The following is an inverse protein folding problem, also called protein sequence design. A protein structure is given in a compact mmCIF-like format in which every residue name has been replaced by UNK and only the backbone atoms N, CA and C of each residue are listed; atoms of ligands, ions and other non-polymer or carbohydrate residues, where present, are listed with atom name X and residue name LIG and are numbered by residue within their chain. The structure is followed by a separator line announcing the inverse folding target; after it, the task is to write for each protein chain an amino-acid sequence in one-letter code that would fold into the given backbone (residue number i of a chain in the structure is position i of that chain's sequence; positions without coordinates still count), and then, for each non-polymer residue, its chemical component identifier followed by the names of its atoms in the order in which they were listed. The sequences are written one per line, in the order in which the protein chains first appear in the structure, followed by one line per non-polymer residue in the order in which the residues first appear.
data_IF_924489813807
#
_entry.id   IF_924489813807
#
_cell.length_a   1.000
_cell.length_b   1.000
_cell.length_c   1.000
_cell.angle_alpha   90.00
_cell.angle_beta   90.00
_cell.angle_gamma   90.00
#
_symmetry.space_group_name_H-M   'P 1'
#
loop_
_entity.id
_entity.type
_entity.pdbx_description
1 polymer ?
#
# COMPACT_ATOMS: atom_id res chain seq x y z
N UNK A 1 -41.87 -25.83 12.59
CA UNK A 1 -40.97 -25.25 11.45
C UNK A 1 -40.70 -23.70 11.96
N UNK A 2 -39.48 -23.45 12.70
CA UNK A 2 -38.74 -22.62 13.01
C UNK A 2 -38.26 -21.67 12.03
N UNK A 3 -38.75 -20.12 10.84
CA UNK A 3 -37.96 -19.59 10.34
C UNK A 3 -37.18 -18.92 10.75
N UNK A 4 -35.99 -19.28 10.99
CA UNK A 4 -34.63 -18.95 11.28
C UNK A 4 -34.69 -16.95 10.80
N UNK A 5 -35.15 -15.86 11.12
CA UNK A 5 -35.41 -14.67 10.54
C UNK A 5 -34.12 -14.18 10.96
N UNK A 6 -32.52 -14.75 9.37
CA UNK A 6 -31.46 -13.67 9.38
C UNK A 6 -31.17 -12.42 9.81
N UNK A 7 -31.15 -11.68 10.69
CA UNK A 7 -31.14 -10.23 11.07
C UNK A 7 -30.34 -10.01 10.11
N UNK A 8 -30.28 -8.78 9.47
CA UNK A 8 -29.36 -8.44 8.39
C UNK A 8 -28.07 -7.97 9.00
N UNK A 9 -27.13 -8.72 8.84
CA UNK A 9 -25.34 -8.02 9.08
C UNK A 9 -25.72 -6.54 8.81
N UNK A 10 -25.74 -5.48 9.78
CA UNK A 10 -25.48 -4.20 9.57
C UNK A 10 -24.46 -3.93 8.45
N UNK A 11 -24.88 -3.64 6.88
CA UNK A 11 -24.07 -2.75 6.22
C UNK A 11 -23.02 -2.29 6.66
N UNK A 12 -21.80 -3.08 6.43
CA UNK A 12 -20.57 -2.11 7.17
C UNK A 12 -20.00 -0.93 5.98
N UNK A 13 -21.01 0.22 6.62
CA UNK A 13 -21.00 1.62 5.88
C UNK A 13 -20.08 2.65 5.30
N UNK A 14 -18.84 1.90 5.17
CA UNK A 14 -17.60 1.81 4.56
C UNK A 14 -16.87 0.67 3.84
N UNK A 15 -17.64 -0.23 3.82
CA UNK A 15 -17.06 -0.99 3.07
C UNK A 15 -16.67 -1.12 1.97
N UNK A 16 -17.58 -0.08 0.59
CA UNK A 16 -17.20 -0.21 -0.68
C UNK A 16 -15.87 1.31 -0.56
N UNK A 17 -15.99 2.18 0.52
CA UNK A 17 -14.95 2.95 0.19
C UNK A 17 -13.46 2.37 0.64
N UNK A 18 -13.30 1.44 1.62
CA UNK A 18 -12.50 0.79 1.91
C UNK A 18 -11.91 0.04 0.44
N UNK A 19 -12.85 -0.84 0.05
CA UNK A 19 -12.30 -1.57 -1.37
C UNK A 19 -12.02 -0.51 -2.28
N UNK A 20 -12.25 0.56 -2.37
CA UNK A 20 -12.08 1.45 -3.68
C UNK A 20 -10.69 2.08 -3.15
N UNK A 21 -10.20 2.10 -2.25
CA UNK A 21 -8.89 2.31 -1.97
C UNK A 21 -8.07 1.36 -2.06
N UNK A 22 -8.05 0.11 -1.76
CA UNK A 22 -7.89 -0.88 -1.90
C UNK A 22 -7.27 -0.88 -3.44
N UNK A 23 -8.29 -0.73 -4.28
CA UNK A 23 -8.48 -0.88 -6.10
C UNK A 23 -7.64 0.04 -6.57
N UNK A 24 -7.46 1.62 -5.95
CA UNK A 24 -6.68 2.97 -6.31
C UNK A 24 -4.90 1.92 -6.02
N UNK A 25 -4.64 1.37 -4.87
CA UNK A 25 -3.74 1.41 -4.83
C UNK A 25 -3.03 -0.22 -5.50
N UNK A 26 -4.13 -1.21 -5.69
CA UNK A 26 -3.61 -2.24 -6.88
C UNK A 26 -3.26 -1.76 -7.99
N UNK A 27 -3.99 -0.90 -8.58
CA UNK A 27 -3.69 -0.13 -10.34
C UNK A 27 -2.71 0.53 -9.71
N UNK A 28 -2.03 0.94 -8.63
CA UNK A 28 -0.76 1.99 -8.86
C UNK A 28 0.63 1.28 -8.78
N UNK A 29 0.07 -0.58 -8.12
CA UNK A 29 1.24 -1.44 -8.28
C UNK A 29 1.54 -1.48 -9.59
N UNK A 30 0.04 -1.91 -10.15
CA UNK A 30 -0.16 -2.18 -11.37
C UNK A 30 0.87 -1.44 -12.75
N UNK A 31 0.46 -0.10 -12.27
CA UNK A 31 1.61 1.03 -13.13
C UNK A 31 3.05 1.08 -12.99
N UNK A 32 3.51 0.97 -11.83
CA UNK A 32 4.39 0.93 -10.91
C UNK A 32 5.44 -0.03 -11.87
N UNK A 33 4.63 -1.50 -11.90
CA UNK A 33 5.58 -2.60 -12.26
C UNK A 33 5.36 -2.43 -14.01
N UNK A 34 3.91 -2.01 -14.65
CA UNK A 34 4.34 -1.82 -15.99
C UNK A 34 5.54 -1.07 -16.84
N UNK A 35 5.32 0.09 -15.53
CA UNK A 35 7.00 1.23 -16.37
C UNK A 35 8.13 0.89 -15.80
N UNK A 36 8.65 -0.06 -14.95
CA UNK A 36 9.40 -1.00 -14.51
C UNK A 36 10.13 -1.91 -15.55
N UNK A 37 8.95 -2.60 -16.39
CA UNK A 37 9.42 -3.94 -16.99
C UNK A 37 9.37 -3.72 -18.39
N UNK A 38 10.36 -3.34 -19.29
CA UNK A 38 10.24 -3.67 -20.79
C UNK A 38 9.63 -4.65 -20.64
N UNK A 39 8.33 -4.69 -21.85
CA UNK A 39 7.57 -5.82 -22.09
C UNK A 39 6.38 -5.98 -21.26
N UNK A 40 6.00 -7.33 -21.11
CA UNK A 40 4.34 -7.82 -20.58
C UNK A 40 4.99 -7.91 -19.06
N UNK A 41 3.37 -7.49 -18.66
CA UNK A 41 3.44 -7.59 -17.49
C UNK A 41 2.49 -8.23 -16.93
N UNK A 42 2.78 -9.58 -16.16
CA UNK A 42 1.41 -10.36 -15.57
C UNK A 42 1.78 -10.44 -14.43
N UNK A 43 0.45 -9.91 -14.01
CA UNK A 43 0.18 -10.21 -11.93
C UNK A 43 -0.86 -11.12 -11.51
N UNK A 44 -0.49 -12.02 -10.87
CA UNK A 44 -1.88 -12.49 -10.27
C UNK A 44 -2.50 -11.78 -8.94
N UNK A 45 -3.52 -11.50 -8.95
CA UNK A 45 -4.65 -11.08 -7.61
C UNK A 45 -4.88 -13.03 -6.91
N UNK A 46 -3.71 -12.47 -5.72
CA UNK A 46 -4.36 -13.56 -5.10
C UNK A 46 -4.54 -13.66 -3.31
N UNK A 47 -6.13 -14.07 -2.55
CA UNK A 47 -6.41 -14.05 -1.83
C UNK A 47 -7.34 -12.83 -1.42
N UNK A 48 -7.85 -12.08 -2.16
CA UNK A 48 -8.28 -10.67 -2.42
C UNK A 48 -9.74 -11.53 -2.09
N UNK A 49 -10.35 -10.09 -1.21
CA UNK A 49 -12.11 -10.55 -1.05
C UNK A 49 -12.73 -10.15 -2.37
N UNK A 50 -13.53 -10.63 -2.19
CA UNK A 50 -14.78 -10.60 -3.74
C UNK A 50 -15.05 -9.04 -3.76
N UNK A 51 -15.10 -8.22 -2.86
CA UNK A 51 -15.96 -6.75 -2.77
C UNK A 51 -14.19 -6.16 -3.05
N UNK A 52 -13.29 -6.21 -2.99
CA UNK A 52 -11.68 -5.72 -3.37
C UNK A 52 -11.59 -5.85 -5.00
N UNK A 53 -11.66 -7.21 -5.38
CA UNK A 53 -12.09 -7.24 -7.04
C UNK A 53 -12.72 -6.55 -8.00
N UNK A 54 -14.18 -6.49 -7.06
CA UNK A 54 -15.37 -5.43 -7.50
C UNK A 54 -14.56 -4.15 -7.40
N UNK A 55 -14.01 -3.78 -6.77
CA UNK A 55 -13.28 -2.15 -6.47
C UNK A 55 -11.95 -2.13 -7.77
N UNK A 56 -11.42 -3.02 -7.75
CA UNK A 56 -10.47 -3.06 -8.89
C UNK A 56 -10.75 -2.88 -10.56
N UNK A 57 -12.07 -3.90 -10.53
CA UNK A 57 -12.77 -3.61 -11.98
C UNK A 57 -13.33 -1.74 -12.23
N UNK A 58 -13.65 -1.18 -11.13
CA UNK A 58 -14.27 0.01 -11.25
C UNK A 58 -13.81 0.74 -11.15
N UNK A 59 -12.00 0.93 -10.93
CA UNK A 59 -10.59 2.12 -10.62
C UNK A 59 -9.92 0.86 -11.87
N UNK A 60 -10.15 0.20 -13.06
CA UNK A 60 -9.80 0.05 -14.30
C UNK A 60 -9.45 1.42 -15.00
N UNK A 61 -7.77 1.58 -15.38
CA UNK A 61 -7.29 2.68 -15.61
C UNK A 61 -6.79 2.16 -17.54
N UNK A 62 -6.71 3.75 -17.82
CA UNK A 62 -6.12 3.85 -18.89
C UNK A 62 -4.87 4.26 -18.86
N UNK A 63 -3.57 3.31 -19.73
CA UNK A 63 -2.81 3.00 -19.96
C UNK A 63 -1.69 3.79 -20.84
N UNK A 64 -1.63 4.74 -21.33
CA UNK A 64 -1.07 5.03 -22.40
C UNK A 64 0.36 4.35 -23.16
N UNK A 65 0.18 4.05 -24.49
CA UNK A 65 0.61 3.15 -25.27
C UNK A 65 0.35 1.48 -24.80
N UNK A 66 -0.48 1.14 -23.90
CA UNK A 66 -0.39 -0.14 -23.25
C UNK A 66 -1.88 -0.28 -23.31
N UNK A 67 -1.84 -2.00 -24.22
CA UNK A 67 -3.46 -2.69 -23.86
C UNK A 67 -3.34 -3.53 -21.85
N UNK A 68 -4.00 -2.91 -21.52
CA UNK A 68 -4.75 -3.50 -20.36
C UNK A 68 -5.74 -4.84 -20.35
N UNK A 69 -5.96 -5.64 -19.56
CA UNK A 69 -6.72 -6.89 -19.39
C UNK A 69 -6.98 -7.09 -18.41
N UNK A 70 -8.20 -7.15 -17.72
CA UNK A 70 -8.69 -7.44 -16.21
C UNK A 70 -9.14 -8.69 -16.47
N UNK A 71 -8.72 -10.12 -15.85
CA UNK A 71 -9.33 -10.87 -15.77
C UNK A 71 -9.90 -11.75 -14.46
N UNK A 72 -10.91 -12.30 -14.35
CA UNK A 72 -11.70 -12.77 -12.96
C UNK A 72 -12.30 -14.16 -13.50
N UNK A 73 -11.99 -15.42 -13.04
CA UNK A 73 -12.25 -16.37 -13.25
C UNK A 73 -13.61 -16.47 -12.44
N UNK A 74 -14.89 -16.50 -13.68
CA UNK A 74 -16.13 -16.70 -12.79
C UNK A 74 -16.35 -17.66 -11.74
N UNK A 75 -15.34 -18.63 -11.66
CA UNK A 75 -15.34 -19.29 -10.47
C UNK A 75 -14.76 -19.14 -9.54
N UNK A 76 -14.44 -17.99 -9.21
CA UNK A 76 -13.69 -17.21 -7.94
C UNK A 76 -15.02 -16.70 -6.76
N UNK A 77 -15.91 -16.14 -7.52
CA UNK A 77 -17.17 -16.08 -6.66
C UNK A 77 -18.50 -16.05 -7.74
N UNK A 78 -19.10 -17.08 -7.83
CA UNK A 78 -20.46 -16.71 -8.02
C UNK A 78 -21.05 -15.55 -8.26
N UNK A 79 -21.78 -14.56 -7.14
CA UNK A 79 -22.56 -13.37 -6.88
C UNK A 79 -21.47 -12.66 -7.24
N UNK A 80 -19.83 -12.27 -7.16
CA UNK A 80 -18.96 -11.04 -7.91
C UNK A 80 -19.38 -11.12 -9.43
N UNK A 81 -18.97 -12.73 -9.81
CA UNK A 81 -19.48 -13.49 -11.39
C UNK A 81 -20.97 -12.66 -12.15
N UNK A 82 -21.82 -12.46 -11.41
CA UNK A 82 -23.31 -11.75 -11.92
C UNK A 82 -23.12 -10.32 -11.42
N UNK A 83 -22.73 -9.39 -10.82
CA UNK A 83 -22.55 -8.23 -10.97
C UNK A 83 -21.54 -7.31 -11.38
N UNK A 84 -20.49 -8.40 -11.78
CA UNK A 84 -19.67 -7.33 -13.08
C UNK A 84 -19.77 -7.39 -14.14
N UNK A 85 -19.03 -6.23 -14.72
CA UNK A 85 -19.09 -6.28 -16.57
C UNK A 85 -18.91 -7.22 -16.65
N UNK A 86 -19.45 -7.86 -17.84
CA UNK A 86 -18.48 -9.28 -18.55
C UNK A 86 -17.53 -9.13 -19.36
N UNK A 87 -16.92 -8.02 -19.44
CA UNK A 87 -15.34 -7.64 -20.10
C UNK A 87 -14.33 -8.03 -19.07
N UNK A 88 -14.89 -8.37 -17.90
CA UNK A 88 -13.81 -8.52 -16.89
C UNK A 88 -14.07 -10.39 -16.38
N UNK A 89 -14.90 -11.11 -16.94
CA UNK A 89 -15.60 -12.11 -16.41
C UNK A 89 -14.29 -12.96 -17.51
N UNK A 90 -13.90 -14.34 -16.81
CA UNK A 90 -13.03 -15.05 -18.27
C UNK A 90 -13.50 -16.81 -17.80
N UNK A 91 -13.50 -17.43 -18.17
CA UNK A 91 -13.38 -18.59 -18.66
C UNK A 91 -12.02 -19.14 -18.79
N UNK A 92 -11.27 -18.57 -19.30
CA UNK A 92 -10.11 -18.98 -19.68
C UNK A 92 -9.12 -19.13 -18.32
N UNK A 93 -8.20 -20.13 -18.49
CA UNK A 93 -7.55 -20.59 -17.38
C UNK A 93 -6.51 -19.80 -17.07
N UNK A 94 -5.65 -19.99 -15.97
CA UNK A 94 -4.34 -18.68 -15.72
C UNK A 94 -3.58 -19.33 -16.52
N UNK A 95 -3.09 -20.22 -16.97
CA UNK A 95 -1.73 -20.94 -17.95
C UNK A 95 -2.07 -20.19 -19.29
N UNK A 96 -3.50 -19.56 -19.73
CA UNK A 96 -3.59 -19.40 -20.72
C UNK A 96 -2.89 -17.74 -20.89
N UNK A 97 -3.38 -16.82 -19.84
CA UNK A 97 -2.64 -15.56 -20.27
C UNK A 97 -1.23 -15.58 -20.43
N UNK A 98 -0.23 -16.59 -19.42
CA UNK A 98 1.01 -16.62 -19.67
C UNK A 98 1.32 -17.12 -21.16
N UNK A 99 0.96 -17.71 -22.12
CA UNK A 99 1.43 -17.90 -23.74
C UNK A 99 0.44 -17.16 -24.68
N UNK A 100 -0.70 -16.46 -24.10
CA UNK A 100 -1.31 -15.30 -25.26
C UNK A 100 -0.56 -14.17 -25.51
N UNK A 101 -0.97 -13.59 -26.16
CA UNK A 101 -0.05 -12.15 -26.34
C UNK A 101 -1.31 -11.25 -26.71
N UNK A 102 -2.72 -11.16 -26.29
CA UNK A 102 -3.60 -10.23 -26.34
C UNK A 102 -3.30 -8.87 -25.23
N UNK A 103 -2.61 -9.04 -24.34
CA UNK A 103 -2.26 -7.47 -23.98
C UNK A 103 -1.17 -7.44 -23.46
N UNK A 104 -0.64 -6.24 -23.16
CA UNK A 104 0.90 -5.82 -22.84
C UNK A 104 0.59 -5.63 -21.11
N UNK A 105 -0.82 -5.72 -20.46
CA UNK A 105 -0.96 -5.52 -18.86
C UNK A 105 -1.94 -6.73 -19.05
N UNK A 106 -1.43 -7.84 -17.50
CA UNK A 106 -2.63 -8.87 -17.35
C UNK A 106 -2.86 -8.83 -16.31
N UNK A 107 -3.77 -8.58 -15.72
CA UNK A 107 -4.27 -8.67 -14.43
C UNK A 107 -5.35 -9.91 -14.50
N UNK A 108 -5.42 -10.65 -13.59
CA UNK A 108 -5.77 -11.89 -13.20
C UNK A 108 -6.01 -12.21 -11.91
N UNK A 109 -7.62 -12.71 -11.91
CA UNK A 109 -8.28 -13.46 -10.75
C UNK A 109 -8.44 -15.07 -10.28
N UNK A 110 -7.92 -16.04 -9.83
CA UNK A 110 -7.92 -17.53 -10.24
C UNK A 110 -8.54 -17.78 -8.40
N UNK A 111 -9.24 -19.14 -8.81
CA UNK A 111 -9.84 -19.77 -7.40
C UNK A 111 -8.86 -20.03 -6.53
N UNK A 112 -8.35 -20.24 -5.49
CA UNK A 112 -7.29 -20.84 -4.24
C UNK A 112 -6.99 -22.34 -4.81
N UNK A 113 -8.07 -22.91 -5.77
CA UNK A 113 -7.06 -23.78 -5.50
C UNK A 113 -6.23 -23.94 -7.10
N UNK A 114 -6.38 -23.32 -7.78
CA UNK A 114 -5.68 -23.10 -8.75
C UNK A 114 -4.74 -21.99 -8.91
N UNK A 115 -4.14 -21.20 -7.89
CA UNK A 115 -3.51 -20.19 -7.12
C UNK A 115 -2.38 -21.00 -7.06
N UNK A 116 -2.17 -22.14 -6.59
CA UNK A 116 -0.75 -22.64 -6.22
C UNK A 116 -0.19 -23.75 -7.77
N UNK A 117 -0.63 -23.88 -8.09
CA UNK A 117 -0.82 -24.14 -9.60
C UNK A 117 0.26 -23.21 -10.97
N UNK A 118 -0.98 -22.15 -10.59
CA UNK A 118 -0.29 -20.81 -11.49
C UNK A 118 0.88 -20.53 -10.72
N UNK A 119 1.31 -20.17 -9.24
CA UNK A 119 2.15 -19.36 -8.80
C UNK A 119 3.43 -20.19 -8.73
N UNK A 120 3.46 -21.77 -8.80
CA UNK A 120 4.35 -22.73 -8.75
C UNK A 120 5.32 -22.88 -9.89
N UNK A 121 3.97 -22.61 -11.27
CA UNK A 121 4.63 -22.32 -12.01
C UNK A 121 5.09 -21.56 -13.72
N UNK A 122 5.11 -19.81 -11.97
CA UNK A 122 5.45 -19.18 -13.27
C UNK A 122 6.03 -18.00 -12.56
N UNK A 123 7.07 -18.54 -13.01
CA UNK A 123 8.93 -17.23 -12.31
C UNK A 123 8.16 -15.93 -13.48
N UNK A 124 7.54 -15.83 -14.26
CA UNK A 124 7.86 -14.20 -14.63
C UNK A 124 6.07 -13.79 -14.03
N UNK A 125 5.27 -14.18 -13.17
CA UNK A 125 3.68 -13.34 -12.84
C UNK A 125 4.53 -13.13 -11.29
N UNK A 126 3.97 -11.65 -11.03
CA UNK A 126 3.96 -10.91 -10.27
C UNK A 126 2.97 -11.17 -8.99
N UNK A 127 2.81 -11.76 -7.98
CA UNK A 127 1.38 -11.98 -7.17
C UNK A 127 1.47 -11.02 -6.54
N UNK A 128 0.25 -10.67 -6.42
CA UNK A 128 -0.51 -9.11 -5.78
C UNK A 128 -1.15 -10.08 -4.81
N UNK A 129 -0.78 -10.06 -3.18
CA UNK A 129 -1.57 -10.59 -2.66
C UNK A 129 -1.74 -9.29 -1.16
N UNK A 130 -2.58 -9.59 -0.03
CA UNK A 130 -3.34 -8.89 0.70
C UNK A 130 -1.63 -8.20 1.60
N UNK A 131 -0.56 -8.74 1.52
CA UNK A 131 0.78 -8.66 2.43
C UNK A 131 1.64 -7.42 1.69
N UNK A 132 1.28 -8.00 -0.06
CA UNK A 132 2.26 -6.95 -1.40
C UNK A 132 1.36 -5.72 -0.86
N UNK A 133 0.00 -5.79 -0.73
CA UNK A 133 -0.71 -4.79 -1.23
C UNK A 133 -0.27 -3.65 -0.15
N UNK A 134 -0.10 -4.10 1.23
CA UNK A 134 -0.33 -3.24 2.50
C UNK A 134 1.26 -2.53 2.79
N UNK A 135 1.92 -3.50 2.37
CA UNK A 135 3.43 -2.96 2.07
C UNK A 135 3.52 -1.78 1.31
N UNK A 136 3.06 -1.32 0.78
CA UNK A 136 2.95 -0.15 -0.22
C UNK A 136 2.79 1.36 0.02
N UNK A 137 3.47 1.54 1.17
CA UNK A 137 3.68 3.38 1.74
C UNK A 137 3.43 4.01 0.77
N UNK A 138 3.88 3.95 -0.04
CA UNK A 138 4.34 5.20 -1.44
C UNK A 138 2.74 5.11 -1.89
N UNK A 139 2.24 4.01 -2.38
CA UNK A 139 0.65 3.90 -2.69
C UNK A 139 -0.06 4.59 -1.63
N UNK A 140 0.00 3.76 -0.59
CA UNK A 140 -1.30 4.21 0.05
C UNK A 140 -0.79 6.23 0.97
N UNK A 141 0.27 6.52 0.98
CA UNK A 141 0.21 7.78 1.01
C UNK A 141 0.16 8.51 -0.32
N UNK A 142 -0.01 8.01 -1.76
CA UNK A 142 -0.37 9.06 -3.03
C UNK A 142 -1.96 9.03 -2.44
N UNK A 143 -2.33 8.01 -2.00
CA UNK A 143 -3.88 7.75 -1.92
C UNK A 143 -4.52 8.94 -1.14
N UNK A 144 -3.62 8.91 0.49
CA UNK A 144 -4.08 9.94 1.37
C UNK A 144 -4.28 11.25 0.85
N UNK A 145 -3.41 11.45 0.14
CA UNK A 145 -2.79 12.89 -0.59
C UNK A 145 -4.49 13.51 -1.35
N UNK A 146 -4.34 12.05 -2.07
CA UNK A 146 -5.25 12.75 -2.97
C UNK A 146 -7.00 13.08 -2.29
N UNK A 147 -7.10 12.16 -1.48
CA UNK A 147 -8.63 11.92 -0.65
C UNK A 147 -8.56 13.17 0.35
N UNK A 148 -7.40 13.27 0.58
CA UNK A 148 -7.42 14.33 2.07
C UNK A 148 -7.20 15.72 1.14
N UNK A 149 -7.37 15.78 0.10
CA UNK A 149 -6.83 17.42 -0.63
C UNK A 149 -5.92 18.59 -0.22
N UNK A 150 -6.17 19.66 -0.09
CA UNK A 150 -5.23 20.61 0.86
C UNK A 150 -5.08 20.77 2.15
N UNK A 151 -5.73 19.86 2.70
CA UNK A 151 -5.06 19.84 4.28
C UNK A 151 -4.18 19.42 4.35
N UNK A 152 -3.32 18.50 3.69
CA UNK A 152 -1.72 18.08 3.90
C UNK A 152 -0.87 19.10 3.18
N UNK A 153 -0.37 20.10 3.35
CA UNK A 153 0.36 21.48 2.15
C UNK A 153 1.68 20.84 3.57
N UNK A 154 2.84 20.32 2.38
CA UNK A 154 4.15 20.32 3.48
C UNK A 154 5.09 19.86 2.81
N UNK A 155 6.31 19.39 2.82
CA UNK A 155 7.28 17.97 2.87
C UNK A 155 6.86 17.77 4.03
N UNK A 156 7.03 18.51 5.34
CA UNK A 156 7.03 17.56 6.77
C UNK A 156 6.19 16.94 6.68
N UNK A 157 4.38 17.11 6.37
CA UNK A 157 3.87 16.67 6.72
C UNK A 157 3.45 15.47 6.14
N UNK A 158 3.94 15.29 4.84
CA UNK A 158 4.38 14.17 3.87
C UNK A 158 5.12 13.39 4.23
N UNK A 159 6.52 13.45 4.40
CA UNK A 159 7.66 12.95 5.88
C UNK A 159 7.12 12.42 6.59
N UNK A 160 6.13 12.50 7.79
CA UNK A 160 5.85 12.33 8.99
C UNK A 160 4.62 11.08 8.41
N UNK A 161 3.74 10.89 7.43
CA UNK A 161 2.80 10.23 6.47
C UNK A 161 3.09 9.39 6.40
N UNK A 162 4.76 9.73 5.96
CA UNK A 162 5.46 8.44 4.91
C UNK A 162 5.99 7.66 6.00
N UNK A 163 6.82 7.91 7.07
CA UNK A 163 7.73 7.74 8.12
C UNK A 163 6.07 6.78 9.09
N UNK A 164 4.84 7.02 9.51
CA UNK A 164 3.73 6.60 9.96
C UNK A 164 3.29 5.57 9.13
N UNK A 165 3.30 5.04 7.97
CA UNK A 165 2.93 4.12 7.07
C UNK A 165 3.96 3.32 7.10
N UNK A 166 5.26 4.00 6.96
CA UNK A 166 6.76 2.97 7.21
C UNK A 166 6.30 1.92 8.29
N UNK A 167 6.48 2.75 9.56
CA UNK A 167 6.41 2.26 10.90
C UNK A 167 4.70 1.16 11.23
N UNK A 168 4.16 1.29 10.47
CA UNK A 168 3.21 0.30 10.47
C UNK A 168 2.83 -0.65 9.98
N UNK A 169 3.72 -0.64 8.75
CA UNK A 169 3.63 -2.20 7.92
C UNK A 169 5.54 -2.69 8.59
N UNK A 170 6.59 -1.89 9.52
CA UNK A 170 7.67 -2.30 10.49
C UNK A 170 6.83 -3.67 11.39
N UNK A 171 5.87 -2.90 11.81
CA UNK A 171 5.09 -3.37 13.27
C UNK A 171 4.25 -4.66 12.72
N UNK A 172 4.22 -4.85 11.94
CA UNK A 172 3.27 -6.27 11.27
C UNK A 172 2.20 -6.39 12.31
N UNK A 173 1.46 -5.03 12.38
CA UNK A 173 0.26 -4.66 13.10
C UNK A 173 -0.68 -5.29 12.59
N UNK A 174 -0.89 -5.17 11.95
CA UNK A 174 -2.35 -4.86 10.42
C UNK A 174 -2.37 -6.48 10.01
N UNK A 175 -3.23 -7.58 10.72
CA UNK A 175 -3.46 -8.89 10.39
C UNK A 175 -4.26 -8.59 9.10
N UNK A 176 -5.31 -7.45 8.83
CA UNK A 176 -5.96 -7.38 7.94
C UNK A 176 -6.23 -6.07 7.22
N UNK A 177 -6.03 -6.36 5.69
CA UNK A 177 -6.16 -5.10 4.42
C UNK A 177 -7.11 -4.05 4.63
N UNK A 178 -8.68 -5.19 5.48
CA UNK A 178 -9.56 -4.06 5.23
C UNK A 178 -9.17 -3.14 6.69
N UNK A 179 -8.70 -3.93 7.79
CA UNK A 179 -8.38 -2.80 9.03
C UNK A 179 -7.81 -1.81 8.58
N UNK A 180 -6.42 -2.13 7.79
CA UNK A 180 -5.91 -0.93 7.14
C UNK A 180 -6.61 -0.60 6.38
N UNK A 181 -7.09 -0.49 5.37
CA UNK A 181 -8.19 0.56 4.73
C UNK A 181 -9.37 1.71 6.00
N UNK A 182 -9.40 0.61 6.43
CA UNK A 182 -10.39 1.32 7.31
C UNK A 182 -9.90 2.62 8.40
N UNK A 183 -8.16 2.38 8.69
CA UNK A 183 -7.51 2.95 9.09
C UNK A 183 -7.06 4.59 8.23
N UNK A 184 -6.73 4.31 6.93
CA UNK A 184 -6.51 4.72 6.07
C UNK A 184 -7.39 6.04 5.72
N UNK A 185 -8.41 5.25 5.20
CA UNK A 185 -9.88 5.92 5.44
C UNK A 185 -10.30 6.98 6.35
N UNK A 186 -9.98 6.29 7.75
CA UNK A 186 -10.58 7.35 9.03
C UNK A 186 -9.75 8.55 9.00
N UNK A 187 -8.35 8.38 8.99
CA UNK A 187 -7.51 9.41 9.03
C UNK A 187 -7.62 10.41 7.86
N UNK A 188 -7.78 10.12 6.48
CA UNK A 188 -8.61 10.93 5.79
C UNK A 188 -9.75 11.92 5.53
N UNK A 189 -10.43 11.32 6.42
CA UNK A 189 -11.81 11.81 6.84
C UNK A 189 -11.43 12.70 8.05
N UNK A 190 -10.66 12.68 8.79
CA UNK A 190 -10.48 13.64 10.14
C UNK A 190 -9.14 14.80 9.52
N UNK A 191 -9.82 15.74 8.49
CA UNK A 191 -8.84 16.59 7.56
C UNK A 191 -8.88 17.61 8.19
N UNK A 192 -9.69 18.23 9.24
CA UNK A 192 -9.55 19.28 9.99
C UNK A 192 -8.92 19.15 11.32
N UNK A 193 -8.32 17.88 12.10
CA UNK A 193 -7.76 17.78 12.91
C UNK A 193 -6.05 17.54 12.98
N UNK A 194 -5.59 18.09 13.86
CA UNK A 194 -3.96 17.79 13.73
C UNK A 194 -3.55 16.95 13.30
N UNK A 195 -2.42 16.26 12.78
CA UNK A 195 -1.94 14.96 12.44
C UNK A 195 -2.06 13.98 13.65
N UNK A 196 -1.58 14.65 14.81
CA UNK A 196 -1.51 13.77 16.16
C UNK A 196 -2.58 13.43 16.40
N UNK A 197 -3.63 14.48 16.49
CA UNK A 197 -4.93 13.95 16.96
C UNK A 197 -6.02 13.11 15.72
N UNK A 198 -5.35 12.88 14.24
CA UNK A 198 -6.05 12.26 13.11
C UNK A 198 -5.74 10.88 13.69
N UNK A 199 -3.99 10.69 13.67
CA UNK A 199 -3.73 9.36 14.26
C UNK A 199 -3.74 9.00 15.57
N UNK A 200 -4.24 9.74 16.66
CA UNK A 200 -5.15 8.80 17.69
C UNK A 200 -6.48 8.15 17.56
N UNK A 201 -7.32 9.11 16.62
CA UNK A 201 -8.66 8.88 16.49
C UNK A 201 -8.74 7.97 15.53
N UNK A 202 -7.64 7.54 14.40
CA UNK A 202 -7.75 6.28 13.42
C UNK A 202 -7.12 5.17 14.37
N UNK A 203 -6.27 5.50 14.92
CA UNK A 203 -5.90 4.09 15.62
C UNK A 203 -6.65 2.80 15.96
N UNK A 204 -7.78 3.21 16.47
CA UNK A 204 -8.43 2.48 17.12
C UNK A 204 -9.00 1.20 15.85
N UNK A 205 -9.21 1.71 14.59
CA UNK A 205 -9.57 1.21 13.35
C UNK A 205 -8.55 -0.22 13.36
N UNK A 206 -7.33 -0.09 13.87
CA UNK A 206 -6.04 -0.72 13.67
C UNK A 206 -6.49 -1.80 14.89
N UNK A 207 -7.69 -1.95 15.73
CA UNK A 207 -7.48 -3.05 16.78
C UNK A 207 -6.96 -3.09 17.61
N UNK A 208 -5.62 -2.02 18.12
CA UNK A 208 -4.78 -2.54 18.91
C UNK A 208 -4.89 -2.63 20.29
N UNK A 209 -4.22 -3.38 21.10
CA UNK A 209 -4.45 -3.39 22.20
C UNK A 209 -3.93 -2.03 22.96
N UNK A 210 -4.75 -1.59 24.22
CA UNK A 210 -4.67 -0.27 25.24
C UNK A 210 -3.38 -0.25 25.05
N UNK A 211 -2.21 -0.36 24.24
CA UNK A 211 -1.27 0.18 24.68
C UNK A 211 -0.77 2.36 23.98
N UNK A 212 0.00 2.97 24.84
CA UNK A 212 0.21 4.02 24.28
C UNK A 212 0.83 4.01 22.60
N UNK A 213 0.02 3.89 21.90
CA UNK A 213 0.34 4.65 20.53
C UNK A 213 1.53 5.10 19.93
N UNK A 214 1.59 6.18 20.82
CA UNK A 214 3.50 6.75 20.68
C UNK A 214 4.39 5.72 21.09
N UNK A 215 3.92 4.29 21.18
CA UNK A 215 5.68 3.52 21.73
C UNK A 215 5.89 2.44 19.96
N UNK A 216 4.59 2.64 19.44
CA UNK A 216 4.41 1.98 18.02
C UNK A 216 4.46 3.05 16.99
N UNK A 217 4.11 3.57 17.00
CA UNK A 217 4.42 5.09 16.13
C UNK A 217 5.59 5.35 16.68
N UNK A 218 6.67 5.50 16.45
CA UNK A 218 7.58 6.39 16.70
C UNK A 218 8.70 6.42 15.36
N UNK A 219 8.26 7.46 14.73
CA UNK A 219 9.18 7.69 13.56
C UNK A 219 10.66 7.61 13.71
N UNK A 220 11.18 6.61 12.77
CA UNK A 220 12.85 6.61 12.86
C UNK A 220 13.23 8.36 12.71
N UNK A 221 13.32 9.12 13.21
CA UNK A 221 14.14 10.14 13.03
C UNK A 221 15.48 9.45 12.99
N UNK A 222 15.96 9.79 11.96
CA UNK A 222 17.36 9.01 11.22
C UNK A 222 18.36 9.95 12.32
N UNK A 223 18.97 9.33 13.32
CA UNK A 223 19.85 9.82 14.37
C UNK A 223 20.96 9.15 13.58
N UNK A 224 21.54 10.41 12.77
CA UNK A 224 22.97 10.61 12.75
C UNK A 224 23.57 10.44 13.95
N UNK A 225 25.01 9.39 12.84
CA UNK A 225 25.67 8.36 14.32
C UNK A 225 26.10 9.44 15.70
N UNK A 226 26.15 9.03 16.02
CA UNK A 226 27.05 9.51 17.47
C UNK A 226 28.48 8.68 17.42
N UNK A 227 29.71 9.37 16.97
CA UNK A 227 30.69 8.61 17.55
C UNK A 227 31.62 9.74 17.94
N UNK A 228 31.71 10.23 19.11
CA UNK A 228 33.10 10.80 19.16
C UNK A 228 33.53 10.43 21.18
N UNK A 229 33.70 9.88 21.97
CA UNK A 229 34.01 9.92 23.48
C UNK A 229 35.38 10.75 22.97
N UNK A 230 35.47 11.49 24.16
CA UNK A 230 36.98 11.95 24.84
C UNK A 230 36.26 12.82 25.56
N UNK A 231 36.89 12.65 26.96
CA UNK A 231 36.87 13.65 28.36
C UNK A 231 38.17 14.73 28.26
N UNK A 232 38.14 15.53 28.52
CA UNK A 232 38.77 16.89 28.92
C UNK A 232 38.47 18.44 29.40
N UNK A 233 39.02 18.04 30.60
CA UNK A 233 38.23 19.43 31.39
C UNK A 233 39.64 20.59 30.55
N UNK A 234 39.01 21.34 30.71
CA UNK A 234 40.41 23.05 30.82
C UNK A 234 39.16 23.99 31.58
N UNK A 235 39.23 24.12 32.73
CA UNK A 235 39.09 25.59 33.23
C UNK A 235 39.89 26.81 33.01
N UNK A 236 39.69 27.88 33.01
CA UNK A 236 40.34 29.66 32.70
C UNK A 236 40.53 30.20 31.66
N UNK A 237 40.58 31.07 31.60
CA UNK A 237 40.45 32.82 30.47
C UNK A 237 41.57 32.99 29.95
N UNK A 238 41.89 33.67 29.38
CA UNK A 238 40.95 34.17 27.74
C UNK A 238 41.69 34.50 26.87
N UNK A 239 41.05 35.17 26.14
CA UNK A 239 41.25 36.14 24.36
C UNK A 239 42.29 34.88 23.55
N UNK A 240 41.38 34.87 22.26
CA UNK A 240 42.38 35.27 21.08
C UNK A 240 41.48 34.98 19.80
N UNK A 241 42.03 35.68 18.51
CA UNK A 241 41.39 35.83 17.45
C UNK A 241 41.40 35.03 16.03
N UNK A 242 40.17 34.46 15.69
CA UNK A 242 40.49 34.31 14.20
C UNK A 242 41.56 32.98 13.23
N UNK A 243 41.19 32.80 12.14
CA UNK A 243 39.71 32.28 11.52
C UNK A 243 40.09 31.35 10.84
N UNK A 244 39.48 30.65 9.53
CA UNK A 244 39.37 29.88 8.39
C UNK A 244 38.76 28.41 8.30
N UNK A 245 38.36 28.29 7.05
CA UNK A 245 37.86 27.27 6.58
C UNK A 245 38.56 25.41 6.29
N UNK A 246 37.72 24.94 6.04
CA UNK A 246 37.75 24.12 5.20
C UNK A 246 37.01 23.92 3.51
N UNK A 247 37.04 23.90 2.58
CA UNK A 247 37.44 23.51 1.52
C UNK A 247 37.04 21.80 1.52
N UNK A 248 35.80 21.61 0.90
CA UNK A 248 35.86 20.12 0.45
C UNK A 248 36.81 19.81 -0.76
N UNK A 249 37.19 18.38 0.22
CA UNK A 249 38.03 17.52 -0.93
C UNK A 249 37.41 16.50 -1.27
N UNK A 250 36.98 15.95 -2.74
CA UNK A 250 36.40 14.60 -3.30
C UNK A 250 38.18 13.63 -3.31
N UNK A 251 37.82 12.66 -3.14
CA UNK A 251 38.31 11.33 -3.42
C UNK A 251 38.27 11.00 -4.94
N UNK A 252 38.82 11.22 -5.96
CA UNK A 252 38.88 9.74 -7.28
C UNK A 252 39.62 8.90 -6.61
N UNK A 253 38.65 7.34 -6.92
CA UNK A 253 39.00 6.35 -6.63
C UNK A 253 40.04 5.81 -8.23
N UNK A 254 41.14 5.46 -8.39
CA UNK A 254 41.47 4.42 -9.57
C UNK A 254 42.74 4.23 -8.86
N UNK A 255 42.82 2.45 -8.81
CA UNK A 255 44.38 1.68 -8.14
C UNK A 255 43.72 0.56 -8.64
#
# INVERSE_FOLDING_TARGET
MNAITATPVPSDRHAEERADLIGRVIWGMVRQEAERKAGRTLMLLAGLKPEHLSAVARHYPVIEGKTVQLAIARDVDPVLARTLDARFITDKPGVHYRNSAEADVVLFAVPDAQRDTVGASLNLVTRVDRRSVQAKSDLWLAAILDGAGDAIKGEEHRNWISAMLEGLDDADVTKDLDQYAEFVRSFMALKEEPLDNRLRKSAPALKLPPWPVSKVFRPKVSRGASSCPISGRCSGLPTATCPISPICSTPSRCG
#
